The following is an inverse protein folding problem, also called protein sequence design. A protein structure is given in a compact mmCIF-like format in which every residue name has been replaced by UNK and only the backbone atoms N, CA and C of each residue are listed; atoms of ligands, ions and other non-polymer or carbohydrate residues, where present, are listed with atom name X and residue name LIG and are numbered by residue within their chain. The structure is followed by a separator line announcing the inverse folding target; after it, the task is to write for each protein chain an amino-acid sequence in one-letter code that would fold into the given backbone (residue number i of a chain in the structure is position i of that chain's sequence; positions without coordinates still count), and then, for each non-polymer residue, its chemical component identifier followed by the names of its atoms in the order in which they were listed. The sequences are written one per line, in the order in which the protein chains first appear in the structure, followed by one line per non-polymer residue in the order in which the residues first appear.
data_IF_009112981093
#
_entry.id   IF_009112981093
#
_cell.length_a   1.000
_cell.length_b   1.000
_cell.length_c   1.000
_cell.angle_alpha   90.00
_cell.angle_beta   90.00
_cell.angle_gamma   90.00
#
_symmetry.space_group_name_H-M   'P 1'
#
loop_
_entity.id
_entity.type
_entity.pdbx_description
1 polymer ?
#
# COMPACT_ATOMS: atom_id res chain seq x y z
N UNK A 1 -38.08 -30.61 -71.57
CA UNK A 1 -37.81 -29.97 -69.88
C UNK A 1 -36.52 -30.99 -69.68
N UNK A 2 -35.25 -31.39 -68.84
CA UNK A 2 -34.39 -32.45 -68.78
C UNK A 2 -32.75 -31.56 -68.24
N UNK A 3 -32.85 -30.38 -68.23
CA UNK A 3 -31.29 -29.73 -67.57
C UNK A 3 -31.54 -29.69 -66.13
N UNK A 4 -32.79 -29.41 -65.41
CA UNK A 4 -33.00 -29.10 -64.25
C UNK A 4 -32.63 -29.97 -62.95
N UNK A 5 -33.20 -31.43 -63.36
CA UNK A 5 -33.37 -32.74 -62.72
C UNK A 5 -31.81 -32.96 -62.90
N UNK A 6 -30.52 -32.74 -63.89
CA UNK A 6 -29.41 -33.14 -63.63
C UNK A 6 -28.71 -31.94 -62.76
N UNK A 7 -28.93 -30.98 -62.74
CA UNK A 7 -28.46 -29.75 -61.73
C UNK A 7 -28.66 -29.86 -60.40
N UNK A 8 -29.48 -30.42 -60.08
CA UNK A 8 -30.03 -30.55 -58.28
C UNK A 8 -29.22 -31.97 -57.79
N UNK A 9 -28.95 -33.50 -58.54
CA UNK A 9 -27.99 -34.08 -58.34
C UNK A 9 -26.36 -33.71 -58.61
N UNK A 10 -26.09 -32.74 -58.99
CA UNK A 10 -24.21 -32.78 -59.18
C UNK A 10 -24.41 -31.33 -57.79
N UNK A 11 -25.42 -31.03 -57.02
CA UNK A 11 -25.51 -30.10 -55.96
C UNK A 11 -24.69 -30.46 -54.92
N UNK A 12 -24.78 -31.80 -54.17
CA UNK A 12 -24.06 -32.23 -53.44
C UNK A 12 -22.77 -32.63 -53.29
N UNK A 13 -21.95 -32.45 -54.66
CA UNK A 13 -20.51 -32.72 -55.00
C UNK A 13 -19.73 -31.86 -56.18
N UNK A 14 -20.24 -30.37 -55.47
CA UNK A 14 -19.59 -29.22 -55.61
C UNK A 14 -18.00 -29.12 -55.28
N UNK A 15 -17.21 -29.60 -56.31
CA UNK A 15 -15.57 -29.76 -56.14
C UNK A 15 -15.40 -28.01 -56.03
N UNK A 16 -14.52 -27.27 -54.78
CA UNK A 16 -14.31 -25.81 -54.98
C UNK A 16 -13.35 -25.90 -56.01
N UNK A 17 -13.74 -24.89 -57.18
CA UNK A 17 -12.90 -24.49 -58.33
C UNK A 17 -11.53 -24.25 -57.46
N UNK A 18 -10.42 -24.71 -58.39
CA UNK A 18 -9.14 -24.29 -57.89
C UNK A 18 -8.67 -22.76 -58.12
N UNK A 19 -8.66 -22.08 -57.30
CA UNK A 19 -8.20 -20.42 -57.34
C UNK A 19 -6.60 -19.78 -57.06
N UNK A 20 -5.74 -19.85 -58.27
CA UNK A 20 -4.52 -19.28 -58.14
C UNK A 20 -3.84 -19.24 -56.70
N UNK A 21 -2.79 -19.19 -56.08
CA UNK A 21 -2.40 -18.89 -54.91
C UNK A 21 -2.96 -19.42 -53.63
N UNK A 22 -3.99 -20.03 -53.44
CA UNK A 22 -4.77 -20.03 -52.45
C UNK A 22 -4.44 -21.97 -52.31
N UNK A 23 -4.30 -22.16 -50.58
CA UNK A 23 -4.37 -23.63 -50.41
C UNK A 23 -6.08 -24.29 -49.95
N UNK A 24 -6.28 -25.31 -50.83
CA UNK A 24 -7.73 -25.61 -50.45
C UNK A 24 -7.89 -26.33 -49.29
N UNK A 25 -8.43 -26.46 -48.35
CA UNK A 25 -8.81 -27.01 -47.25
C UNK A 25 -9.63 -28.38 -47.59
N UNK A 26 -8.87 -29.67 -47.31
CA UNK A 26 -9.51 -31.21 -48.07
C UNK A 26 -10.66 -31.08 -47.40
N UNK A 27 -11.73 -31.55 -48.27
CA UNK A 27 -13.50 -31.76 -47.21
C UNK A 27 -13.45 -33.23 -46.45
N UNK A 28 -12.29 -34.24 -47.06
CA UNK A 28 -12.30 -35.29 -46.14
C UNK A 28 -11.36 -35.66 -45.09
N UNK A 29 -10.91 -34.44 -44.42
CA UNK A 29 -9.86 -34.87 -43.77
C UNK A 29 -10.37 -34.28 -42.46
N UNK A 30 -10.69 -35.10 -41.06
CA UNK A 30 -10.90 -34.49 -40.12
C UNK A 30 -10.36 -33.94 -39.21
N UNK A 31 -10.43 -32.56 -39.06
CA UNK A 31 -9.39 -31.81 -38.01
C UNK A 31 -9.24 -32.18 -36.58
N UNK A 32 -8.56 -32.68 -36.41
CA UNK A 32 -7.45 -33.08 -35.07
C UNK A 32 -7.63 -31.55 -33.87
N UNK A 33 -7.63 -30.49 -34.33
CA UNK A 33 -6.88 -29.65 -33.88
C UNK A 33 -8.10 -28.77 -32.62
N UNK A 34 -7.61 -29.36 -31.67
CA UNK A 34 -8.77 -29.59 -30.22
C UNK A 34 -8.17 -28.16 -29.56
N UNK A 35 -8.56 -27.01 -28.97
CA UNK A 35 -8.34 -26.11 -28.49
C UNK A 35 -9.09 -26.48 -27.07
N UNK A 36 -8.67 -26.67 -25.95
CA UNK A 36 -8.93 -26.80 -24.66
C UNK A 36 -8.27 -25.36 -24.16
N UNK A 37 -9.26 -24.41 -23.12
CA UNK A 37 -9.13 -23.75 -22.42
C UNK A 37 -9.19 -24.08 -20.94
N UNK A 38 -7.63 -23.95 -19.94
CA UNK A 38 -8.62 -24.19 -18.37
C UNK A 38 -8.66 -23.58 -17.89
N UNK A 39 -9.75 -23.59 -16.85
CA UNK A 39 -10.79 -22.66 -16.54
C UNK A 39 -9.56 -22.51 -14.78
N UNK A 40 -9.40 -21.22 -14.79
CA UNK A 40 -7.99 -21.42 -13.28
C UNK A 40 -9.28 -20.80 -12.41
N UNK A 41 -9.81 -21.33 -11.60
CA UNK A 41 -9.99 -20.61 -10.52
C UNK A 41 -9.43 -20.27 -9.62
N UNK A 42 -9.51 -18.59 -9.07
CA UNK A 42 -8.58 -18.38 -8.30
C UNK A 42 -9.26 -18.73 -7.19
N UNK A 43 -8.22 -19.83 -6.15
CA UNK A 43 -8.56 -19.93 -5.39
C UNK A 43 -9.95 -20.11 -4.40
N UNK A 44 -11.02 -20.92 -4.17
CA UNK A 44 -11.55 -20.68 -3.21
C UNK A 44 -11.07 -20.70 -2.15
N UNK A 45 -11.77 -20.33 -0.26
CA UNK A 45 -11.22 -19.93 0.76
C UNK A 45 -10.87 -21.47 1.64
N UNK A 46 -9.48 -21.51 0.97
CA UNK A 46 -8.62 -22.92 1.85
C UNK A 46 -9.18 -22.88 3.29
N UNK A 47 -8.95 -23.46 4.63
CA UNK A 47 -8.81 -23.97 5.76
C UNK A 47 -7.41 -23.23 5.94
N UNK A 48 -7.24 -22.05 6.35
CA UNK A 48 -5.76 -21.45 6.89
C UNK A 48 -5.59 -22.07 7.87
N UNK A 49 -4.85 -22.72 8.59
CA UNK A 49 -4.24 -23.31 9.67
C UNK A 49 -3.00 -22.70 10.54
N UNK A 50 -3.23 -21.62 11.38
CA UNK A 50 -2.16 -20.98 11.85
C UNK A 50 -1.43 -21.91 12.15
N UNK A 51 0.20 -21.54 12.06
CA UNK A 51 1.12 -22.06 12.13
C UNK A 51 2.49 -21.01 12.21
N UNK A 52 3.50 -21.34 13.46
CA UNK A 52 4.18 -20.32 13.57
C UNK A 52 4.90 -19.72 12.52
N UNK A 53 5.01 -19.90 11.37
CA UNK A 53 5.32 -19.56 10.08
C UNK A 53 4.36 -18.62 9.29
N UNK A 54 3.16 -18.76 9.53
CA UNK A 54 1.94 -18.21 9.12
C UNK A 54 1.06 -17.95 9.90
N UNK A 55 1.40 -16.60 10.53
CA UNK A 55 0.46 -16.16 11.57
C UNK A 55 -1.00 -15.53 10.96
N UNK A 56 -1.60 -15.39 11.80
CA UNK A 56 -3.18 -15.16 11.11
C UNK A 56 -3.88 -14.18 12.04
N UNK A 57 -4.53 -13.26 11.64
CA UNK A 57 -5.13 -12.19 12.27
C UNK A 57 -6.57 -12.98 13.00
N UNK A 58 -7.10 -12.58 13.76
CA UNK A 58 -8.50 -13.39 14.45
C UNK A 58 -9.26 -13.51 13.38
N UNK A 59 -9.54 -12.73 11.69
CA UNK A 59 -10.39 -13.01 10.81
C UNK A 59 -9.93 -13.92 9.81
N UNK A 60 -8.56 -14.95 10.10
CA UNK A 60 -8.18 -15.43 9.35
C UNK A 60 -7.03 -15.37 8.24
N UNK A 61 -6.67 -13.84 8.16
CA UNK A 61 -5.57 -13.06 7.26
C UNK A 61 -4.73 -12.66 7.64
N UNK A 62 -3.73 -12.96 6.50
CA UNK A 62 -1.83 -13.17 6.84
C UNK A 62 -1.80 -11.34 6.78
N UNK A 63 -1.03 -11.24 7.29
CA UNK A 63 -0.41 -9.95 7.12
C UNK A 63 -0.12 -9.32 5.29
N UNK A 64 -0.04 -10.10 4.57
CA UNK A 64 0.17 -9.47 3.05
C UNK A 64 -1.52 -9.20 2.73
N UNK A 65 -2.41 -10.25 3.27
CA UNK A 65 -3.39 -10.12 2.78
C UNK A 65 -4.37 -8.71 3.49
N UNK A 66 -3.99 -8.77 4.87
CA UNK A 66 -3.81 -7.47 5.46
C UNK A 66 -3.96 -5.78 4.70
N UNK A 67 -2.56 -6.58 4.32
CA UNK A 67 -2.01 -4.83 3.94
C UNK A 67 -2.63 -4.68 2.48
N UNK A 68 -2.91 -5.78 1.24
CA UNK A 68 -3.61 -5.10 0.44
C UNK A 68 -5.15 -4.73 0.68
N UNK A 69 -5.81 -5.30 2.61
CA UNK A 69 -7.39 -4.45 3.07
C UNK A 69 -6.95 -3.19 3.24
N UNK A 70 -6.10 -2.64 3.85
CA UNK A 70 -5.53 -1.51 3.84
C UNK A 70 -5.86 -1.06 2.29
N UNK A 71 -5.29 -0.93 1.75
CA UNK A 71 -5.93 -0.49 0.18
C UNK A 71 -6.64 -0.19 -0.06
N UNK A 72 -7.55 -0.58 0.56
CA UNK A 72 -8.84 -0.88 0.07
C UNK A 72 -10.27 -0.13 -0.14
N UNK A 73 -10.69 0.12 -1.23
CA UNK A 73 -12.10 1.73 -1.84
C UNK A 73 -12.57 1.71 -0.40
N UNK A 74 -12.90 0.11 0.21
CA UNK A 74 -14.20 0.11 1.31
C UNK A 74 -13.77 0.63 2.44
N UNK A 75 -14.18 1.38 3.38
CA UNK A 75 -14.46 2.26 4.34
C UNK A 75 -13.83 0.83 5.51
N UNK A 76 -14.93 0.20 5.48
CA UNK A 76 -15.20 -0.55 6.69
C UNK A 76 -14.10 -1.87 6.66
N UNK A 77 -13.86 -1.93 5.22
CA UNK A 77 -12.22 -3.53 4.84
C UNK A 77 -11.56 -2.63 5.58
N UNK A 78 -10.82 -1.35 4.99
CA UNK A 78 -10.11 -0.74 6.11
C UNK A 78 -9.57 -0.43 7.43
N UNK A 79 -10.92 -0.54 7.86
CA UNK A 79 -11.03 -0.37 9.17
C UNK A 79 -10.90 -1.92 10.29
N UNK A 80 -11.30 -3.27 9.18
CA UNK A 80 -11.43 -4.37 10.10
C UNK A 80 -9.47 -4.28 9.73
N UNK A 81 -9.05 -4.21 8.53
CA UNK A 81 -7.47 -4.57 8.22
C UNK A 81 -7.05 -3.64 9.22
N UNK A 82 -7.16 -2.91 9.76
CA UNK A 82 -6.18 -1.93 10.56
C UNK A 82 -6.39 -2.79 12.20
N UNK A 83 -7.51 -3.21 12.74
CA UNK A 83 -7.52 -3.86 13.45
C UNK A 83 -7.15 -5.04 14.03
N UNK A 84 -6.99 -5.77 12.03
CA UNK A 84 -6.38 -7.43 12.38
C UNK A 84 -4.59 -7.03 11.93
N UNK A 85 -4.22 -5.99 11.65
CA UNK A 85 -2.84 -5.37 11.43
C UNK A 85 -2.10 -5.65 12.80
N UNK A 86 -2.58 -4.66 13.28
CA UNK A 86 -2.23 -4.01 14.90
C UNK A 86 -2.40 -5.27 15.59
N UNK A 87 -3.21 -6.05 15.44
CA UNK A 87 -3.54 -7.31 16.78
C UNK A 87 -2.52 -8.34 16.74
N UNK A 88 -1.68 -8.60 14.75
CA UNK A 88 -0.74 -9.17 14.40
C UNK A 88 0.13 -9.17 15.06
N UNK A 89 0.51 -7.66 14.75
CA UNK A 89 2.19 -6.70 14.92
C UNK A 89 2.52 -6.73 16.38
N UNK A 90 1.24 -6.52 17.17
CA UNK A 90 1.18 -6.71 18.46
C UNK A 90 1.26 -8.26 19.23
N UNK A 91 0.73 -8.98 18.91
CA UNK A 91 1.28 -10.55 19.40
C UNK A 91 2.08 -11.16 18.61
N UNK A 92 2.99 -10.34 17.72
CA UNK A 92 4.51 -10.91 16.42
C UNK A 92 4.86 -10.02 16.20
N UNK A 93 5.99 -8.99 17.50
CA UNK A 93 6.69 -8.04 16.82
C UNK A 93 7.84 -8.16 16.01
N UNK A 94 8.36 -9.57 15.75
CA UNK A 94 9.68 -10.15 14.62
C UNK A 94 8.78 -9.73 13.46
N UNK A 95 7.62 -9.83 12.92
CA UNK A 95 7.38 -9.51 12.38
C UNK A 95 7.29 -8.18 10.99
N UNK A 96 7.54 -6.65 12.28
CA UNK A 96 7.44 -5.44 11.44
C UNK A 96 8.18 -5.50 11.24
N UNK A 97 9.94 -5.43 11.58
CA UNK A 97 11.06 -5.10 11.22
C UNK A 97 11.17 -6.00 9.37
N UNK A 98 10.66 -7.50 9.31
CA UNK A 98 10.86 -8.37 8.26
C UNK A 98 9.48 -7.84 6.80
N UNK A 99 8.71 -6.78 7.34
CA UNK A 99 7.40 -6.22 6.36
C UNK A 99 7.18 -5.43 6.25
N UNK A 100 8.25 -4.10 6.66
CA UNK A 100 8.49 -2.66 6.85
C UNK A 100 8.20 -2.47 5.35
N UNK A 101 9.30 -3.43 4.41
CA UNK A 101 8.70 -2.87 2.75
C UNK A 101 7.33 -2.92 2.48
N UNK A 102 6.31 -3.70 3.22
CA UNK A 102 4.97 -3.72 2.62
C UNK A 102 4.09 -2.73 3.49
N UNK A 103 4.19 -3.45 4.60
CA UNK A 103 3.71 -2.48 5.85
C UNK A 103 3.80 -0.87 5.67
N UNK A 104 4.75 -0.14 5.66
CA UNK A 104 5.48 1.40 5.35
C UNK A 104 4.34 1.92 4.40
N UNK A 105 4.64 1.80 3.18
CA UNK A 105 3.75 1.89 1.90
C UNK A 105 1.92 1.60 2.27
N UNK A 106 1.37 0.75 2.66
CA UNK A 106 0.11 0.30 2.85
C UNK A 106 -0.46 1.50 4.03
N UNK A 107 0.22 1.22 5.18
CA UNK A 107 -0.37 2.56 6.30
C UNK A 107 0.33 3.58 5.97
N UNK A 108 1.15 4.27 5.32
CA UNK A 108 1.52 5.44 4.69
C UNK A 108 0.10 6.51 3.63
N UNK A 109 0.15 5.91 2.93
CA UNK A 109 -1.34 6.06 2.46
C UNK A 109 -2.47 6.48 2.93
N UNK A 110 -2.66 5.75 4.13
CA UNK A 110 -4.28 6.39 4.97
C UNK A 110 -4.23 7.15 5.64
N UNK A 111 -2.93 8.05 5.69
CA UNK A 111 -2.80 9.14 6.26
C UNK A 111 -3.98 10.59 5.71
N UNK A 112 -3.70 10.30 4.20
CA UNK A 112 -4.37 11.07 3.69
C UNK A 112 -5.60 11.08 3.79
N UNK A 113 -6.90 9.71 4.26
CA UNK A 113 -7.88 9.79 4.06
C UNK A 113 -8.91 9.74 5.78
N UNK A 114 -7.49 10.13 6.34
CA UNK A 114 -8.28 10.63 7.77
C UNK A 114 -8.54 12.07 8.30
N UNK A 115 -9.50 12.18 8.21
CA UNK A 115 -10.20 13.85 8.47
C UNK A 115 -11.17 13.59 9.35
N UNK A 116 -12.34 12.65 9.40
CA UNK A 116 -14.13 12.85 10.10
C UNK A 116 -14.02 12.05 10.76
N UNK A 117 -13.17 10.76 10.79
CA UNK A 117 -13.43 9.57 12.15
C UNK A 117 -12.27 9.69 12.84
N UNK A 118 -12.34 9.88 14.67
CA UNK A 118 -11.75 10.43 15.25
C UNK A 118 -11.62 8.54 15.83
N UNK A 119 -12.05 7.94 15.68
CA UNK A 119 -11.93 6.15 16.21
C UNK A 119 -10.80 5.58 15.18
N UNK A 120 -11.14 5.94 13.87
CA UNK A 120 -10.31 5.67 12.90
C UNK A 120 -8.63 6.26 12.92
N UNK A 121 -8.70 7.53 13.19
CA UNK A 121 -7.49 8.22 13.42
C UNK A 121 -7.18 7.42 14.96
N UNK A 122 -7.69 7.27 15.84
CA UNK A 122 -7.01 6.52 17.32
C UNK A 122 -6.39 5.24 16.55
N UNK A 123 -6.77 4.38 16.19
CA UNK A 123 -6.58 2.99 15.66
C UNK A 123 -5.24 3.18 14.69
N UNK A 124 -5.30 3.98 13.84
CA UNK A 124 -4.15 4.22 12.54
C UNK A 124 -2.65 4.98 13.77
N UNK A 125 -3.48 5.84 13.97
CA UNK A 125 -1.94 6.17 15.20
C UNK A 125 -1.50 5.05 16.27
N UNK A 126 -2.51 4.19 16.52
CA UNK A 126 -2.23 3.39 17.41
C UNK A 126 -1.19 2.09 16.54
N UNK A 127 -1.81 1.99 15.33
CA UNK A 127 -0.80 0.82 14.62
C UNK A 127 0.29 1.70 14.74
N UNK A 128 0.68 2.71 14.02
CA UNK A 128 1.84 3.65 13.74
C UNK A 128 2.64 3.44 14.44
N UNK A 129 2.62 3.87 16.12
CA UNK A 129 3.53 3.81 16.90
C UNK A 129 3.84 2.05 17.29
N UNK A 130 3.25 1.06 16.85
CA UNK A 130 3.54 -0.20 17.14
C UNK A 130 4.78 -0.51 15.82
N UNK A 131 4.28 0.13 14.49
CA UNK A 131 5.41 -0.22 13.36
C UNK A 131 6.66 0.70 13.49
N UNK A 132 6.20 2.20 14.24
CA UNK A 132 7.67 2.77 14.81
C UNK A 132 8.73 2.68 16.13
N UNK A 133 8.28 1.58 16.59
CA UNK A 133 8.85 1.05 17.38
C UNK A 133 10.45 0.19 16.61
N UNK A 134 10.28 0.01 15.78
CA UNK A 134 11.66 -0.95 15.40
C UNK A 134 12.67 0.51 15.38
N UNK A 135 13.61 -0.09 15.04
CA UNK A 135 15.22 0.70 15.28
C UNK A 135 15.35 1.65 14.25
N UNK A 136 15.88 2.99 14.17
CA UNK A 136 16.13 3.88 13.36
C UNK A 136 16.79 3.24 11.81
N UNK A 137 17.78 2.57 12.23
CA UNK A 137 18.22 1.61 10.77
C UNK A 137 17.40 1.16 10.40
N UNK A 138 16.50 0.35 11.04
CA UNK A 138 15.31 -0.47 9.98
C UNK A 138 14.27 0.21 9.70
N UNK A 139 13.89 1.04 9.89
CA UNK A 139 13.18 2.34 9.59
C UNK A 139 14.00 2.72 8.05
N UNK A 140 15.29 3.16 8.26
CA UNK A 140 15.80 4.12 7.39
C UNK A 140 15.67 4.00 5.91
N UNK A 141 15.63 2.82 5.53
CA UNK A 141 15.34 2.34 4.09
C UNK A 141 14.03 2.75 3.68
N UNK A 142 13.13 3.01 4.24
CA UNK A 142 11.80 3.28 4.22
C UNK A 142 11.17 4.91 4.45
N UNK A 143 11.79 5.40 5.08
CA UNK A 143 11.70 6.72 6.27
C UNK A 143 11.43 8.03 4.82
N UNK A 144 11.83 7.76 3.79
CA UNK A 144 11.51 8.68 2.70
C UNK A 144 10.27 8.53 2.35
N UNK A 145 9.93 7.70 1.79
CA UNK A 145 8.61 7.42 1.27
C UNK A 145 7.26 7.57 2.09
N UNK A 146 7.89 7.27 3.12
CA UNK A 146 6.88 7.59 4.70
C UNK A 146 6.79 9.06 5.09
N UNK A 147 7.98 9.77 4.89
CA UNK A 147 8.09 11.17 4.90
C UNK A 147 6.96 11.87 3.73
N UNK A 148 7.56 11.37 2.52
CA UNK A 148 6.97 11.84 1.53
C UNK A 148 5.05 11.67 1.54
N UNK A 149 4.50 10.66 2.32
CA UNK A 149 3.17 10.66 2.71
C UNK A 149 2.66 11.26 3.53
N UNK A 150 3.78 12.22 4.55
CA UNK A 150 3.14 13.22 5.10
C UNK A 150 3.14 14.32 5.09
N UNK A 151 4.12 14.71 4.56
CA UNK A 151 4.56 16.16 3.79
C UNK A 151 3.20 16.35 2.60
N UNK A 152 2.98 15.21 2.15
CA UNK A 152 1.50 15.89 0.91
C UNK A 152 0.42 15.52 1.72
N UNK A 153 0.09 14.84 3.11
CA UNK A 153 -0.71 14.84 3.72
C UNK A 153 -0.59 16.55 4.65
N UNK A 154 -0.17 16.90 4.84
CA UNK A 154 -0.12 18.35 5.40
C UNK A 154 -0.41 19.48 4.50
N UNK A 155 -0.59 19.18 3.19
CA UNK A 155 -1.40 20.05 1.83
C UNK A 155 -2.37 19.83 1.97
N UNK A 156 -2.98 19.23 2.53
CA UNK A 156 -4.22 18.81 2.18
C UNK A 156 -5.07 19.66 2.55
N UNK A 157 -6.58 19.40 2.03
CA UNK A 157 -7.65 20.48 1.58
C UNK A 157 -8.41 20.61 3.86
N UNK A 158 -8.43 19.84 4.34
CA UNK A 158 -9.05 19.32 5.10
C UNK A 158 -7.93 19.30 6.42
N UNK A 159 -8.37 20.45 7.20
CA UNK A 159 -8.08 20.56 8.63
C UNK A 159 -7.66 19.17 9.43
N UNK A 160 -8.64 18.34 9.58
CA UNK A 160 -8.27 17.20 10.17
C UNK A 160 -7.37 16.13 9.68
N UNK A 161 -7.13 15.88 8.37
CA UNK A 161 -5.63 15.65 7.77
C UNK A 161 -4.80 16.18 8.27
N UNK A 162 -4.28 17.26 7.85
CA UNK A 162 -3.46 18.31 8.01
C UNK A 162 -2.86 18.00 9.87
N UNK A 163 -3.52 18.93 10.48
CA UNK A 163 -3.69 18.00 11.88
C UNK A 163 -2.96 16.29 12.19
N UNK A 164 -3.54 15.33 11.71
CA UNK A 164 -3.41 14.43 11.84
C UNK A 164 -2.51 14.11 11.10
N UNK A 165 -1.76 14.50 10.33
CA UNK A 165 -0.15 14.33 9.20
C UNK A 165 0.96 14.81 10.77
N UNK A 166 0.67 16.24 10.81
CA UNK A 166 1.55 17.03 11.71
C UNK A 166 1.63 16.28 12.96
N UNK A 167 0.91 15.65 13.34
CA UNK A 167 1.01 14.97 15.12
C UNK A 167 1.68 13.37 14.45
N UNK A 168 1.65 13.14 13.22
CA UNK A 168 2.46 12.04 13.02
C UNK A 168 3.84 12.44 12.86
N UNK A 169 4.18 13.50 12.21
CA UNK A 169 5.05 14.04 12.22
C UNK A 169 5.85 14.48 13.70
N UNK A 170 5.02 15.12 14.40
CA UNK A 170 5.78 14.97 15.69
C UNK A 170 6.28 13.34 16.50
N UNK A 171 5.60 12.67 16.12
CA UNK A 171 5.73 10.93 16.75
C UNK A 171 7.23 10.70 15.89
N UNK A 172 7.20 11.24 14.45
CA UNK A 172 8.66 10.92 14.09
C UNK A 172 9.36 11.31 14.46
N UNK A 173 9.58 12.58 14.65
CA UNK A 173 10.62 13.56 15.30
C UNK A 173 11.55 12.88 16.48
N UNK A 174 9.77 12.56 17.78
CA UNK A 174 10.41 11.87 18.86
C UNK A 174 11.45 10.44 19.00
N UNK A 175 10.42 9.80 17.49
CA UNK A 175 11.18 8.07 17.23
C UNK A 175 12.15 7.86 16.63
N UNK A 176 12.82 9.11 16.03
CA UNK A 176 13.31 9.13 15.14
C UNK A 176 14.14 10.25 14.64
N UNK A 177 14.64 11.10 15.45
CA UNK A 177 15.54 12.74 15.06
C UNK A 177 16.27 12.59 14.28
N UNK A 178 17.40 12.22 14.38
CA UNK A 178 18.65 11.98 13.37
C UNK A 178 17.95 11.32 12.12
N UNK A 179 17.00 10.73 11.62
CA UNK A 179 16.36 10.08 10.03
C UNK A 179 15.31 11.31 9.96
N UNK A 180 14.84 12.27 10.72
CA UNK A 180 14.13 13.48 10.60
C UNK A 180 14.96 14.48 10.21
N UNK A 181 16.24 14.71 10.92
CA UNK A 181 17.03 15.83 10.74
C UNK A 181 17.59 15.60 9.44
N UNK A 182 18.42 14.66 8.66
CA UNK A 182 18.95 14.04 7.62
C UNK A 182 17.73 14.26 6.53
N UNK A 183 16.83 14.52 6.69
CA UNK A 183 15.44 14.22 5.33
C UNK A 183 15.40 16.14 5.60
N UNK A 184 16.06 16.76 4.37
CA UNK A 184 16.19 17.66 3.85
C UNK A 184 14.64 18.26 3.27
N UNK A 185 13.68 17.38 3.00
CA UNK A 185 12.52 17.53 2.41
C UNK A 185 11.62 17.72 3.12
N UNK A 186 12.01 17.37 4.46
CA UNK A 186 11.21 17.26 5.95
C UNK A 186 11.24 18.48 6.68
N UNK A 187 12.60 18.97 6.31
CA UNK A 187 13.20 20.01 6.96
C UNK A 187 12.26 21.54 5.96
N UNK A 188 12.60 21.58 4.84
CA UNK A 188 11.98 22.56 4.02
C UNK A 188 10.36 22.61 3.88
N UNK A 189 10.08 21.68 3.98
CA UNK A 189 8.61 21.45 3.86
C UNK A 189 8.19 22.12 5.41
N UNK A 190 8.18 21.49 6.65
CA UNK A 190 8.13 22.01 7.73
C UNK A 190 7.97 23.88 7.92
N UNK A 191 9.31 24.49 7.34
CA UNK A 191 9.29 25.55 7.47
C UNK A 191 8.92 26.09 6.63
N UNK A 192 8.25 25.92 5.19
CA UNK A 192 7.29 26.60 4.13
C UNK A 192 5.87 26.10 4.87
N UNK A 193 5.55 24.87 6.10
CA UNK A 193 4.31 24.86 6.75
C UNK A 193 3.92 26.32 7.77
N UNK A 194 5.54 26.09 8.79
CA UNK A 194 5.26 27.33 9.45
C UNK A 194 5.11 28.65 9.17
N UNK A 195 5.25 29.29 7.84
CA UNK A 195 5.33 30.51 7.38
C UNK A 195 4.03 30.43 6.39
N UNK A 196 3.41 29.28 6.14
CA UNK A 196 2.01 29.50 5.77
C UNK A 196 0.77 29.72 6.68
N UNK A 197 -0.47 29.86 5.81
CA UNK A 197 -1.90 30.24 6.65
C UNK A 197 -2.57 29.06 6.99
N UNK A 198 -1.77 27.61 6.74
CA UNK A 198 -2.93 26.49 6.94
C UNK A 198 -2.19 25.58 8.38
N UNK A 199 -1.89 26.40 9.44
CA UNK A 199 -0.97 25.99 9.99
C UNK A 199 -2.17 26.20 11.37
N UNK A 200 -1.77 25.27 11.99
CA UNK A 200 -2.47 25.71 13.50
C UNK A 200 -2.52 26.75 14.15
N UNK A 201 -3.38 26.94 15.43
CA UNK A 201 -3.50 28.40 16.11
C UNK A 201 -1.75 28.20 16.81
N UNK A 202 -1.00 29.47 16.96
CA UNK A 202 -0.23 29.29 17.73
C UNK A 202 -0.16 28.94 19.51
N UNK A 203 -1.21 29.95 19.29
CA UNK A 203 -1.58 28.62 21.05
C UNK A 203 -2.37 27.30 21.12
N UNK A 204 -2.13 26.59 20.35
CA UNK A 204 -2.39 25.19 20.66
C UNK A 204 -1.24 24.19 20.76
N UNK A 205 -1.04 23.90 21.92
CA UNK A 205 0.06 23.00 22.69
C UNK A 205 0.36 22.34 22.19
N UNK A 206 -0.55 21.39 21.45
CA UNK A 206 0.25 20.02 20.49
C UNK A 206 0.98 20.15 19.33
N UNK A 207 1.18 21.88 18.86
CA UNK A 207 1.88 22.40 17.79
C UNK A 207 2.81 23.34 18.36
N UNK A 208 2.65 23.61 19.36
CA UNK A 208 3.96 23.91 19.93
C UNK A 208 4.67 23.12 20.65
N UNK A 209 4.89 21.95 20.87
CA UNK A 209 5.22 20.58 21.30
C UNK A 209 5.70 20.00 20.13
N UNK A 210 5.14 20.29 19.00
CA UNK A 210 5.60 19.58 17.31
C UNK A 210 7.00 20.49 17.11
N UNK A 211 6.64 21.51 17.25
CA UNK A 211 7.62 22.61 16.94
C UNK A 211 9.10 22.68 17.97
N UNK A 212 8.74 22.52 19.01
CA UNK A 212 10.00 22.32 20.15
C UNK A 212 10.62 20.67 19.48
N UNK A 213 9.73 19.80 19.38
CA UNK A 213 10.80 18.29 19.33
C UNK A 213 11.29 18.85 17.42
N UNK A 214 10.44 19.79 16.49
CA UNK A 214 11.30 19.84 15.24
C UNK A 214 12.68 20.60 15.42
N UNK A 215 12.80 21.55 16.44
CA UNK A 215 13.87 22.44 16.66
C UNK A 215 14.92 21.76 17.30
N UNK A 216 14.38 20.97 18.16
CA UNK A 216 15.58 20.12 19.01
C UNK A 216 16.36 19.30 17.92
N UNK A 217 15.22 18.31 17.41
CA UNK A 217 15.94 17.22 15.94
C UNK A 217 16.39 18.08 14.96
N UNK A 218 16.87 19.73 15.02
CA UNK A 218 17.27 20.44 13.81
C UNK A 218 18.61 20.84 14.17
N UNK A 219 18.29 21.20 15.70
CA UNK A 219 19.72 22.08 16.31
C UNK A 219 20.42 21.10 17.53
N UNK A 220 20.18 20.12 17.92
CA UNK A 220 21.26 19.25 19.37
C UNK A 220 21.94 18.17 18.58
N UNK A 221 22.03 18.26 17.41
CA UNK A 221 22.83 16.95 17.13
C UNK A 221 23.94 17.25 16.73
N UNK A 222 24.77 17.85 17.19
CA UNK A 222 26.58 18.63 16.77
C UNK A 222 26.98 18.06 17.59
N UNK A 223 26.66 17.72 19.08
CA UNK A 223 27.49 17.32 20.22
C UNK A 223 28.33 16.05 20.87
N UNK A 224 28.26 15.08 19.69
CA UNK A 224 28.25 13.65 20.25
C UNK A 224 29.56 13.34 19.89
N UNK A 225 30.28 13.27 18.40
CA UNK A 225 30.68 12.84 17.42
C UNK A 225 32.60 13.79 17.73
N UNK A 226 32.47 14.04 18.95
CA UNK A 226 34.26 14.76 19.17
C UNK A 226 34.91 14.03 20.17
N UNK A 227 34.36 12.82 21.27
CA UNK A 227 35.11 11.91 21.91
C UNK A 227 35.45 10.67 21.53
N UNK A 228 36.53 10.84 20.44
CA UNK A 228 37.71 10.02 20.48
C UNK A 228 38.78 10.14 21.61
N UNK A 229 39.23 9.01 21.80
CA UNK A 229 40.32 8.47 22.67
C UNK A 229 41.56 9.46 23.25
N UNK A 230 41.32 9.19 24.65
CA UNK A 230 42.77 9.37 25.08
C UNK A 230 42.72 8.51 26.28
#
# INVERSE_FOLDING_TARGET
MGSKKKAKKNADFKKVKLKVGKKLKKTTTTDTTIQTKKVVLISQLEEKSESSDKPLSFRGLSLDELCKQLGHFNKSVRRDALTGTKQLLTSRPDLIEAHLRTLVPAIARLVSDCGHDPALNGQLRSLLRVICSVSSHAMAAHFTLFVAHLLHALTHNEAGVRNFSLSIIAMLLNSYPDLCRTNVDLFNSFVKFLNGSRKPAWNSARFLETIELFIKASLFGRQDDGKISS
#
